data_IF_192547259469
#
_entry.id   IF_192547259469
#
_cell.length_a   1.000
_cell.length_b   1.000
_cell.length_c   1.000
_cell.angle_alpha   90.00
_cell.angle_beta   90.00
_cell.angle_gamma   90.00
#
_symmetry.space_group_name_H-M   'P 1'
#
loop_
_entity.id
_entity.type
_entity.pdbx_description
1 polymer ?
#
# COMPACT_ATOMS: atom_id res chain seq x y z
N UNK A 1 38.42 21.40 -0.18
CA UNK A 1 37.16 21.94 -1.01
C UNK A 1 36.11 20.98 -0.73
N UNK A 2 35.35 21.07 -0.26
CA UNK A 2 34.53 19.49 0.56
C UNK A 2 33.46 20.06 -1.17
N UNK A 3 33.36 19.09 -1.95
CA UNK A 3 32.36 18.78 -3.03
C UNK A 3 31.06 18.60 -2.52
N UNK A 4 30.46 19.41 -2.60
CA UNK A 4 28.93 19.06 -2.05
C UNK A 4 27.90 18.61 -3.29
N UNK A 5 28.38 16.91 -2.85
CA UNK A 5 27.20 16.37 -3.76
C UNK A 5 26.02 16.44 -3.38
N UNK A 6 25.23 17.64 -4.37
CA UNK A 6 23.86 17.30 -4.84
C UNK A 6 22.77 16.36 -4.67
N UNK A 7 22.48 16.39 -3.17
CA UNK A 7 21.56 15.06 -3.42
C UNK A 7 20.48 15.34 -4.29
N UNK A 8 20.49 14.88 -5.14
CA UNK A 8 19.27 14.54 -5.94
C UNK A 8 18.02 14.75 -5.18
N UNK A 9 16.74 15.58 -5.29
CA UNK A 9 15.59 15.44 -4.53
C UNK A 9 14.76 14.00 -5.16
N UNK A 10 14.84 13.18 -4.05
CA UNK A 10 13.85 11.83 -4.59
C UNK A 10 12.64 12.24 -4.03
N UNK A 11 12.07 12.87 -4.93
CA UNK A 11 10.58 12.88 -5.20
C UNK A 11 9.88 12.05 -5.86
N UNK A 12 8.79 11.07 -5.78
CA UNK A 12 8.41 10.83 -6.79
C UNK A 12 7.10 11.57 -7.69
N UNK A 13 7.11 11.67 -8.75
CA UNK A 13 6.31 11.91 -9.61
C UNK A 13 4.65 11.49 -9.00
N UNK A 14 3.55 12.51 -8.99
CA UNK A 14 2.15 11.97 -8.43
C UNK A 14 1.96 11.04 -10.01
N UNK A 15 2.12 10.66 -10.91
CA UNK A 15 1.80 9.70 -11.46
C UNK A 15 2.65 8.78 -11.49
N UNK A 16 3.80 8.72 -10.72
CA UNK A 16 4.37 7.26 -10.24
C UNK A 16 3.92 6.71 -9.14
N UNK A 17 3.61 7.54 -8.45
CA UNK A 17 2.90 7.34 -7.05
C UNK A 17 1.24 6.66 -7.63
N UNK A 18 0.48 7.15 -8.58
CA UNK A 18 -0.55 6.53 -8.98
C UNK A 18 -0.59 5.39 -9.33
N UNK A 19 0.63 5.44 -10.18
CA UNK A 19 0.91 4.11 -10.99
C UNK A 19 0.76 2.87 -9.80
N UNK A 20 1.69 3.12 -8.54
CA UNK A 20 2.08 2.26 -7.52
C UNK A 20 0.61 1.48 -6.84
N UNK A 21 -0.13 2.34 -6.57
CA UNK A 21 -1.37 2.39 -5.79
C UNK A 21 -2.43 1.97 -6.63
N UNK A 22 -2.13 2.30 -7.94
CA UNK A 22 -3.11 1.04 -9.28
C UNK A 22 -2.25 -0.62 -8.96
N UNK A 23 -1.34 -0.59 -9.24
CA UNK A 23 -1.05 -2.23 -9.22
C UNK A 23 -0.71 -2.71 -8.25
N UNK A 24 -0.95 -1.60 -6.48
CA UNK A 24 -1.81 -2.62 -5.26
C UNK A 24 -2.66 -2.59 -5.11
N UNK A 25 -3.91 -2.29 -5.99
CA UNK A 25 -5.17 -2.06 -5.78
C UNK A 25 -5.67 -3.55 -6.77
N UNK A 26 -4.90 -3.79 -7.89
CA UNK A 26 -5.15 -4.62 -8.75
C UNK A 26 -4.40 -5.97 -7.93
N UNK A 27 -3.72 -5.94 -8.25
CA UNK A 27 -2.89 -7.21 -6.88
C UNK A 27 -3.77 -7.47 -5.53
N UNK A 28 -4.03 -6.32 -5.04
CA UNK A 28 -4.83 -6.46 -3.76
C UNK A 28 -6.65 -7.24 -4.01
N UNK A 29 -6.96 -6.78 -5.10
CA UNK A 29 -8.16 -7.42 -5.84
C UNK A 29 -7.98 -8.87 -6.39
N UNK A 30 -6.71 -8.99 -6.95
CA UNK A 30 -6.34 -10.53 -7.32
C UNK A 30 -6.45 -11.54 -6.23
N UNK A 31 -6.22 -11.07 -4.80
CA UNK A 31 -6.19 -11.49 -3.87
C UNK A 31 -7.68 -11.74 -3.17
N UNK A 32 -8.32 -10.65 -3.17
CA UNK A 32 -9.69 -11.00 -2.51
C UNK A 32 -10.60 -11.37 -3.43
N UNK A 33 -10.32 -11.82 -5.02
CA UNK A 33 -11.22 -12.55 -6.08
C UNK A 33 -10.75 -14.13 -5.67
N UNK A 34 -9.55 -14.50 -5.54
CA UNK A 34 -9.42 -16.06 -5.00
C UNK A 34 -9.40 -16.22 -3.80
N UNK A 35 -9.56 -15.59 -2.35
CA UNK A 35 -9.81 -16.14 -1.64
C UNK A 35 -11.97 -16.24 -0.49
N UNK A 36 -11.99 -14.69 -1.19
CA UNK A 36 -13.21 -14.44 -0.78
C UNK A 36 -14.22 -15.18 -1.61
N UNK A 37 -15.50 -15.73 -0.85
CA UNK A 37 -16.88 -15.77 -1.79
C UNK A 37 -17.11 -15.13 -3.00
N UNK A 38 -17.57 -15.60 -3.92
CA UNK A 38 -18.29 -14.14 -5.18
C UNK A 38 -19.32 -13.67 -4.76
N UNK A 39 -20.00 -14.12 -3.79
CA UNK A 39 -21.24 -12.90 -3.09
C UNK A 39 -20.33 -11.88 -2.03
N UNK A 40 -19.14 -11.50 -2.22
CA UNK A 40 -18.83 -10.70 -1.44
C UNK A 40 -18.21 -10.12 -1.82
N UNK A 41 -18.81 -8.84 -3.20
CA UNK A 41 -18.31 -7.97 -4.20
C UNK A 41 -17.79 -6.87 -3.68
N UNK A 42 -18.35 -6.54 -2.56
CA UNK A 42 -18.06 -5.12 -1.68
C UNK A 42 -17.33 -5.34 -0.98
N UNK A 43 -16.95 -6.73 -0.14
CA UNK A 43 -15.58 -6.82 0.50
C UNK A 43 -14.56 -6.64 -0.21
N UNK A 44 -14.31 -7.47 -1.49
CA UNK A 44 -13.28 -7.48 -2.35
C UNK A 44 -12.89 -5.96 -3.22
N UNK A 45 -14.22 -5.18 -3.76
CA UNK A 45 -14.07 -3.69 -3.95
C UNK A 45 -13.50 -2.99 -2.72
N UNK A 46 -13.56 -3.22 -1.73
CA UNK A 46 -13.68 -2.71 -0.46
C UNK A 46 -11.87 -2.89 -0.44
N UNK A 47 -11.43 -4.11 -0.68
CA UNK A 47 -9.64 -5.10 -0.30
C UNK A 47 -9.00 -3.96 -1.67
N UNK A 48 -9.57 -4.00 -2.74
CA UNK A 48 -8.98 -3.25 -4.02
C UNK A 48 -8.68 -1.58 -3.88
N UNK A 49 -9.94 -0.95 -3.41
CA UNK A 49 -10.11 0.51 -3.14
C UNK A 49 -9.38 0.86 -1.95
N UNK A 50 -9.48 0.79 -0.57
CA UNK A 50 -8.61 1.11 0.16
C UNK A 50 -7.18 0.52 0.25
N UNK A 51 -6.65 -0.50 -0.32
CA UNK A 51 -5.17 -0.94 -0.25
C UNK A 51 -4.75 0.44 -1.62
N UNK A 52 -5.36 0.66 -2.41
CA UNK A 52 -4.70 1.72 -3.34
C UNK A 52 -4.51 3.37 -3.03
N UNK A 53 -5.72 3.43 -2.13
CA UNK A 53 -5.92 4.76 -1.16
C UNK A 53 -5.35 4.45 -0.50
N UNK A 54 -4.67 3.56 -0.03
CA UNK A 54 -4.04 3.76 1.57
C UNK A 54 -2.33 4.30 1.30
N UNK A 55 -1.85 3.33 -0.15
CA UNK A 55 -0.63 3.56 -0.57
C UNK A 55 -0.65 5.23 -1.18
N UNK A 56 -1.56 5.04 -2.09
CA UNK A 56 -1.60 7.01 -2.81
C UNK A 56 -1.64 8.24 -1.45
N UNK A 57 -2.89 7.80 -0.81
CA UNK A 57 -2.45 8.88 0.36
C UNK A 57 -1.07 8.81 1.31
N UNK A 58 -0.92 7.99 1.76
CA UNK A 58 0.55 7.92 2.17
C UNK A 58 1.21 8.27 1.63
N UNK A 59 1.96 7.69 0.36
CA UNK A 59 2.70 8.54 -0.53
C UNK A 59 2.93 9.65 -0.71
N UNK A 60 1.94 10.12 -1.15
CA UNK A 60 1.26 11.73 -1.55
C UNK A 60 1.82 12.42 -0.20
N UNK A 61 1.49 11.98 0.89
CA UNK A 61 1.89 12.89 1.77
C UNK A 61 3.34 12.91 2.36
N UNK A 62 3.94 11.99 2.19
CA UNK A 62 5.03 11.68 2.73
C UNK A 62 6.06 11.66 1.78
N UNK A 63 5.75 12.26 0.55
CA UNK A 63 6.49 12.02 -0.68
C UNK A 63 8.10 13.92 -0.34
N UNK A 64 8.91 13.11 0.25
CA UNK A 64 9.83 13.77 0.60
C UNK A 64 11.36 13.31 1.00
N UNK A 65 12.62 13.84 0.15
CA UNK A 65 13.89 13.22 0.60
C UNK A 65 14.04 12.60 1.53
N UNK A 66 14.00 12.60 2.73
CA UNK A 66 14.15 12.54 4.18
C UNK A 66 13.48 10.90 4.49
N UNK A 67 12.74 10.55 4.07
CA UNK A 67 11.91 9.69 4.31
C UNK A 67 11.85 8.96 2.94
N UNK A 68 12.44 9.21 1.94
CA UNK A 68 12.94 8.44 0.70
C UNK A 68 13.79 7.76 0.58
N UNK A 69 15.08 8.82 1.29
CA UNK A 69 16.53 8.09 1.23
C UNK A 69 16.82 8.43 3.12
N UNK A 70 15.92 7.41 3.62
CA UNK A 70 16.57 7.85 5.41
C UNK A 70 17.84 7.07 5.78
N UNK A 71 18.05 6.20 4.40
CA UNK A 71 19.68 5.64 5.02
C UNK A 71 19.33 4.39 5.36
N UNK A 72 17.91 3.41 5.06
CA UNK A 72 18.09 2.18 5.66
C UNK A 72 18.37 1.71 4.24
N UNK A 73 19.51 0.46 4.22
CA UNK A 73 19.61 -0.47 3.07
C UNK A 73 18.59 -1.38 2.90
N UNK A 74 18.10 -0.76 1.00
CA UNK A 74 17.01 -1.75 0.40
C UNK A 74 15.70 -1.29 0.99
N UNK A 75 14.93 -0.79 1.89
CA UNK A 75 13.71 -0.31 2.04
C UNK A 75 14.26 1.24 2.79
N UNK A 76 12.85 1.86 2.78
CA UNK A 76 12.95 3.58 3.62
C UNK A 76 11.38 3.22 4.52
N UNK A 77 11.64 4.17 5.61
CA UNK A 77 10.62 4.17 6.29
C UNK A 77 9.48 4.37 5.57
N UNK A 78 9.32 5.00 4.63
CA UNK A 78 7.98 5.41 4.07
C UNK A 78 7.54 3.49 3.33
N UNK A 79 8.50 3.11 2.94
CA UNK A 79 8.22 1.53 2.04
C UNK A 79 7.34 1.14 3.00
N UNK A 80 7.79 0.76 4.62
CA UNK A 80 7.44 0.37 6.02
C UNK A 80 5.75 1.09 6.25
N UNK A 81 5.88 2.13 6.38
CA UNK A 81 4.68 2.73 6.98
C UNK A 81 3.44 2.70 5.89
N UNK A 82 3.57 2.52 4.67
CA UNK A 82 2.58 2.35 3.21
C UNK A 82 1.69 0.87 3.64
N UNK A 83 2.40 -0.21 3.72
CA UNK A 83 1.43 -1.27 4.37
C UNK A 83 0.28 -1.62 5.24
N UNK A 84 1.64 -1.21 6.34
CA UNK A 84 0.88 -0.57 7.54
C UNK A 84 -0.17 0.17 7.96
N UNK A 85 -0.84 1.03 6.98
CA UNK A 85 -2.00 1.82 6.92
C UNK A 85 -2.76 1.01 5.87
N UNK A 86 -2.34 0.18 4.75
CA UNK A 86 -3.35 -0.55 3.82
C UNK A 86 -3.86 -1.61 4.99
N UNK A 87 -3.28 -2.04 6.39
CA UNK A 87 -3.40 -2.85 7.16
C UNK A 87 -4.67 -2.50 8.43
N UNK A 88 -4.56 -1.27 8.70
CA UNK A 88 -5.31 -0.89 9.35
C UNK A 88 -6.64 0.04 8.70
N UNK A 89 -6.88 0.14 7.96
CA UNK A 89 -8.02 0.63 6.65
C UNK A 89 -8.88 -0.30 5.93
N UNK A 90 -8.36 -1.51 5.64
CA UNK A 90 -8.97 -2.64 5.92
C UNK A 90 -9.71 -3.97 6.98
N UNK A 91 -8.95 -3.19 8.70
CA UNK A 91 -9.01 -3.38 9.52
C UNK A 91 -10.13 -2.46 10.13
N UNK A 92 -10.60 -1.24 10.13
CA UNK A 92 -11.24 -0.60 10.23
C UNK A 92 -12.80 -0.53 9.52
N UNK A 93 -12.56 -1.06 7.89
CA UNK A 93 -13.39 -1.19 7.20
C UNK A 93 -14.53 -2.70 7.81
N UNK A 94 -13.50 -3.68 8.17
CA UNK A 94 -14.38 -5.18 8.98
C UNK A 94 -14.70 -4.74 9.96
N UNK A 95 -14.51 -3.38 11.03
CA UNK A 95 -14.82 -2.94 11.78
C UNK A 95 -16.75 -2.44 11.77
N UNK A 96 -16.34 -1.54 11.14
CA UNK A 96 -17.86 -0.86 10.72
C UNK A 96 -18.51 -1.60 9.44
N UNK A 97 -18.36 -2.79 9.05
CA UNK A 97 -19.03 -3.61 8.00
C UNK A 97 -18.38 -5.14 8.06
N UNK A 98 -19.24 -5.81 8.65
CA UNK A 98 -18.90 -7.26 9.09
C UNK A 98 -18.57 -7.99 7.94
N UNK A 99 -17.44 -9.00 7.38
CA UNK A 99 -17.20 -9.69 6.40
C UNK A 99 -17.62 -10.76 6.17
N UNK A 100 -18.20 -11.09 4.96
CA UNK A 100 -18.99 -12.29 4.80
C UNK A 100 -18.60 -13.72 5.59
N UNK A 101 -17.02 -13.91 5.23
CA UNK A 101 -16.28 -14.65 5.76
C UNK A 101 -15.13 -13.32 6.76
N UNK A 102 -15.04 -13.56 8.28
CA UNK A 102 -13.74 -13.15 8.69
C UNK A 102 -12.88 -13.96 8.97
N UNK A 103 -12.30 -15.17 8.34
CA UNK A 103 -11.39 -15.29 9.20
C UNK A 103 -10.71 -15.35 7.31
N UNK A 104 -11.93 -15.66 6.20
CA UNK A 104 -11.30 -15.69 5.01
C UNK A 104 -10.64 -13.95 4.56
N UNK A 105 -11.44 -13.28 5.23
CA UNK A 105 -11.10 -11.84 5.05
C UNK A 105 -9.74 -11.21 5.96
N UNK A 106 -10.00 -11.55 6.92
CA UNK A 106 -8.63 -10.89 8.09
C UNK A 106 -7.31 -11.77 6.92
N UNK A 107 -7.42 -12.78 6.13
CA UNK A 107 -6.27 -13.79 5.56
C UNK A 107 -6.11 -12.88 4.23
N UNK A 108 -6.69 -11.91 3.64
CA UNK A 108 -6.92 -11.38 2.11
C UNK A 108 -6.45 -9.90 2.76
N UNK A 109 -6.78 -9.52 3.71
CA UNK A 109 -6.26 -8.14 4.82
C UNK A 109 -4.53 -8.64 4.43
N UNK A 110 -4.14 -9.72 5.20
CA UNK A 110 -2.84 -9.70 5.40
C UNK A 110 -1.98 -9.59 4.44
N UNK A 111 -2.57 -10.81 3.41
CA UNK A 111 -2.06 -10.62 1.88
C UNK A 111 -2.04 -9.43 1.26
N UNK A 112 -2.86 -8.76 1.10
CA UNK A 112 -2.90 -7.11 0.58
C UNK A 112 -1.63 -6.43 1.15
N UNK A 113 -2.04 -6.31 2.64
CA UNK A 113 -0.97 -5.88 3.16
C UNK A 113 0.94 -6.54 2.99
N UNK A 114 0.86 -7.20 2.68
CA UNK A 114 2.50 -8.19 1.96
C UNK A 114 2.43 -7.63 0.48
N UNK A 115 1.36 -7.54 0.04
CA UNK A 115 1.67 -6.86 -1.67
C UNK A 115 1.64 -5.60 -2.05
N UNK A 116 0.79 -4.41 -0.82
CA UNK A 116 1.33 -3.04 -0.71
C UNK A 116 2.59 -3.00 -0.14
N UNK A 117 3.35 -3.78 0.71
CA UNK A 117 4.54 -3.74 1.13
C UNK A 117 5.74 -4.08 -0.60
N UNK A 118 5.91 -5.08 -0.59
CA UNK A 118 6.40 -5.32 -1.73
C UNK A 118 6.55 -4.42 -3.37
N UNK A 119 5.22 -4.15 -3.44
CA UNK A 119 4.77 -3.24 -4.62
C UNK A 119 5.39 -1.46 -3.93
N UNK A 120 5.65 -1.06 -3.05
CA UNK A 120 6.16 -0.02 -2.71
C UNK A 120 7.69 -0.23 -2.58
N UNK A 121 8.09 -1.18 -1.72
CA UNK A 121 9.67 -1.57 -2.23
C UNK A 121 9.98 -1.48 -3.68
N UNK A 122 9.54 -2.05 -4.49
CA UNK A 122 9.69 -2.46 -5.82
C UNK A 122 9.83 -1.18 -6.86
N UNK A 123 8.38 -0.67 -5.95
CA UNK A 123 8.57 0.66 -7.63
C UNK A 123 8.72 1.97 -6.72
N UNK A 124 9.02 2.11 -5.84
CA UNK A 124 9.12 3.49 -5.07
C UNK A 124 10.90 3.59 -3.77
#
# INVERSE_FOLDING_TARGET
MVLAVASSSEIFSTAHIGLTAAITGVLALAVAVWRLPRSAWADMAAVAVLSAASVYLWRMSANMTPLNKDGLPGFSANDWAAPVLTYVFLGLYADVRLPADPRRYAQTRALATLVSLAVNVITI
#
